data_IF_386447485400
#
_entry.id   IF_386447485400
#
_cell.length_a   1.000
_cell.length_b   1.000
_cell.length_c   1.000
_cell.angle_alpha   90.00
_cell.angle_beta   90.00
_cell.angle_gamma   90.00
#
_symmetry.space_group_name_H-M   'P 1'
#
loop_
_entity.id
_entity.type
_entity.pdbx_description
1 polymer ?
#
# COMPACT_ATOMS: atom_id res chain seq x y z
N UNK A 1 3.14 -12.95 -16.53
CA UNK A 1 1.58 -12.36 -16.30
C UNK A 1 0.66 -12.87 -17.04
N UNK A 2 -0.43 -13.10 -16.05
CA UNK A 2 -1.83 -13.59 -16.59
C UNK A 2 -2.52 -12.99 -17.34
N UNK A 3 -3.01 -12.91 -18.28
CA UNK A 3 -3.83 -12.26 -19.63
C UNK A 3 -5.08 -11.44 -18.88
N UNK A 4 -4.69 -10.14 -18.46
CA UNK A 4 -5.77 -9.38 -18.16
C UNK A 4 -5.36 -8.82 -16.92
N UNK A 5 -4.24 -9.14 -16.36
CA UNK A 5 -3.09 -8.69 -15.02
C UNK A 5 -2.15 -7.61 -15.36
N UNK A 6 -2.24 -5.91 -14.66
CA UNK A 6 -1.34 -5.57 -14.99
C UNK A 6 -0.65 -5.19 -13.85
N UNK A 7 0.51 -5.70 -13.77
CA UNK A 7 1.41 -5.27 -12.29
C UNK A 7 1.61 -3.30 -12.07
N UNK A 8 1.25 -3.09 -11.47
CA UNK A 8 1.47 -1.20 -11.28
C UNK A 8 2.73 -1.39 -9.67
N UNK A 9 3.89 -0.50 -9.87
CA UNK A 9 4.43 -0.25 -8.91
C UNK A 9 4.23 0.81 -8.11
N UNK A 10 3.81 1.57 -6.82
CA UNK A 10 3.21 2.53 -6.77
C UNK A 10 4.39 2.92 -5.62
N UNK A 11 5.05 4.21 -4.94
CA UNK A 11 5.49 4.63 -4.15
C UNK A 11 4.68 5.49 -3.30
N UNK A 12 4.61 5.10 -2.43
CA UNK A 12 3.49 6.01 -1.41
C UNK A 12 5.15 6.83 0.09
N UNK A 13 4.92 8.00 0.11
CA UNK A 13 5.52 8.61 0.86
C UNK A 13 4.48 8.94 2.27
N UNK A 14 5.06 8.56 3.07
CA UNK A 14 4.50 8.81 4.16
C UNK A 14 5.04 9.97 5.56
N UNK A 15 4.24 11.16 5.55
CA UNK A 15 4.72 12.52 6.11
C UNK A 15 3.54 12.51 7.34
N UNK A 16 4.37 13.23 8.53
CA UNK A 16 3.33 13.72 9.68
C UNK A 16 4.45 15.14 9.77
N UNK A 17 3.32 16.33 9.89
CA UNK A 17 3.98 17.33 10.23
C UNK A 17 4.38 17.63 10.99
N UNK A 18 3.52 17.33 12.25
CA UNK A 18 3.85 16.96 13.52
C UNK A 18 4.56 16.55 14.65
N UNK A 19 5.12 15.23 13.88
CA UNK A 19 5.88 14.57 14.20
C UNK A 19 6.78 13.28 13.44
N UNK A 20 8.04 12.81 13.72
CA UNK A 20 8.19 11.98 13.05
C UNK A 20 7.56 10.44 12.98
N UNK A 21 7.22 10.15 11.74
CA UNK A 21 6.60 8.26 11.76
C UNK A 21 7.05 7.38 12.45
N UNK A 22 6.53 7.04 13.23
CA UNK A 22 7.39 5.44 13.44
C UNK A 22 7.27 4.46 12.26
N UNK A 23 8.01 3.15 12.37
CA UNK A 23 8.02 2.13 11.55
C UNK A 23 6.68 1.83 11.39
N UNK A 24 6.14 1.36 12.94
CA UNK A 24 4.81 0.88 13.06
C UNK A 24 3.63 1.58 12.64
N UNK A 25 3.62 2.90 12.64
CA UNK A 25 2.94 3.50 12.24
C UNK A 25 2.61 3.69 10.70
N UNK A 26 3.73 3.93 9.63
CA UNK A 26 3.90 3.83 8.70
C UNK A 26 3.54 2.25 7.74
N UNK A 27 3.80 1.43 8.65
CA UNK A 27 3.56 -0.08 8.53
C UNK A 27 1.66 0.06 8.56
N UNK A 28 1.35 0.63 9.57
CA UNK A 28 -0.15 0.57 9.95
C UNK A 28 -1.16 0.81 8.69
N UNK A 29 -0.35 2.11 8.65
CA UNK A 29 -1.40 3.09 7.13
C UNK A 29 -1.30 2.29 5.89
N UNK A 30 0.22 1.85 5.81
CA UNK A 30 0.76 0.93 4.69
C UNK A 30 -0.61 -0.51 4.34
N UNK A 31 -0.66 -1.54 5.44
CA UNK A 31 -1.44 -2.03 5.43
C UNK A 31 -3.24 -2.03 5.57
N UNK A 32 -3.25 -0.72 5.23
CA UNK A 32 -4.73 -0.25 5.25
C UNK A 32 -4.62 0.18 3.96
N UNK A 33 -4.12 0.09 3.30
CA UNK A 33 -3.58 0.68 2.44
C UNK A 33 -4.02 -0.74 1.08
N UNK A 34 -3.45 -1.61 1.75
CA UNK A 34 -3.22 -2.88 1.07
C UNK A 34 -4.14 -3.54 0.90
N UNK A 35 -5.08 -3.24 2.29
CA UNK A 35 -6.15 -4.16 2.42
C UNK A 35 -7.54 -3.42 1.44
N UNK A 36 -7.52 -2.04 2.19
CA UNK A 36 -8.37 -0.88 0.68
C UNK A 36 -8.44 -1.68 -0.85
N UNK A 37 -6.82 -1.76 -1.21
CA UNK A 37 -6.70 -2.40 -2.69
C UNK A 37 -6.98 -3.25 -2.83
N UNK A 38 -6.78 -4.63 -1.89
CA UNK A 38 -7.49 -5.93 -1.91
C UNK A 38 -8.74 -5.74 -2.19
N UNK A 39 -9.50 -5.64 -0.95
CA UNK A 39 -10.91 -5.26 -1.43
C UNK A 39 -11.91 -4.35 -2.41
N UNK A 40 -11.24 -3.67 -2.96
CA UNK A 40 -11.96 -3.09 -4.18
C UNK A 40 -11.37 -3.33 -5.44
N UNK A 41 -9.99 -3.53 -5.21
CA UNK A 41 -10.07 -4.54 -6.99
C UNK A 41 -9.14 -5.86 -6.58
N UNK A 42 -9.54 -6.50 -5.73
CA UNK A 42 -9.08 -7.72 -5.33
C UNK A 42 -7.93 -7.96 -6.11
N UNK A 43 -6.74 -7.08 -5.45
CA UNK A 43 -5.29 -6.76 -6.42
C UNK A 43 -4.61 -7.26 -5.13
N UNK A 44 -3.34 -8.26 -5.82
CA UNK A 44 -2.86 -8.69 -5.02
C UNK A 44 -0.80 -8.54 -5.14
N UNK A 45 -0.77 -8.11 -3.55
CA UNK A 45 0.57 -7.56 -3.48
C UNK A 45 1.51 -8.65 -3.74
N UNK A 46 2.33 -8.06 -4.78
CA UNK A 46 3.32 -9.17 -5.26
C UNK A 46 5.02 -8.05 -5.21
N UNK A 47 5.55 -9.15 -4.31
CA UNK A 47 7.09 -8.73 -3.73
C UNK A 47 7.70 -9.55 -4.50
#
# INVERSE_FOLDING_TARGET
MEAGKKSVAFSLTYFDPERTLTDEEVTKAHQKVLKAVEETHNAQLRG
#
